data_IF_942067671944
#
_entry.id   IF_942067671944
#
_cell.length_a   1.000
_cell.length_b   1.000
_cell.length_c   1.000
_cell.angle_alpha   90.00
_cell.angle_beta   90.00
_cell.angle_gamma   90.00
#
_symmetry.space_group_name_H-M   'P 1'
#
loop_
_entity.id
_entity.type
_entity.pdbx_description
1 polymer ?
#
# COMPACT_ATOMS: atom_id res chain seq x y z
N UNK A 1 5.28 55.32 32.69
CA UNK A 1 6.40 54.74 32.56
C UNK A 1 6.46 53.36 33.01
N UNK A 2 6.02 52.38 32.22
CA UNK A 2 6.97 51.75 31.23
C UNK A 2 8.05 50.95 31.89
N UNK A 3 8.76 50.03 31.91
CA UNK A 3 8.66 49.08 30.82
C UNK A 3 9.45 47.11 31.85
N UNK A 4 8.10 46.19 31.09
CA UNK A 4 9.02 44.76 31.14
C UNK A 4 9.70 44.10 31.67
N UNK A 5 8.83 42.72 31.96
CA UNK A 5 8.73 41.65 31.60
C UNK A 5 10.57 41.15 32.11
N UNK A 6 9.92 39.88 32.75
CA UNK A 6 10.49 38.24 33.03
C UNK A 6 9.96 37.74 32.59
N UNK A 7 11.14 36.40 31.35
CA UNK A 7 10.28 35.22 30.59
C UNK A 7 9.67 34.06 31.64
N UNK A 8 8.45 33.73 31.24
CA UNK A 8 8.07 32.44 31.55
C UNK A 8 8.66 31.13 30.71
N UNK A 9 8.92 30.00 31.74
CA UNK A 9 9.86 29.03 31.55
C UNK A 9 9.27 28.52 30.26
N UNK A 10 10.04 28.48 28.65
CA UNK A 10 9.43 27.60 27.51
C UNK A 10 9.72 26.17 27.64
N UNK A 11 8.44 25.61 27.90
CA UNK A 11 8.21 24.40 28.04
C UNK A 11 8.52 24.17 26.50
N UNK A 12 9.99 23.60 25.94
CA UNK A 12 10.09 22.57 24.43
C UNK A 12 9.93 21.77 24.81
N UNK A 13 8.06 21.47 24.41
CA UNK A 13 7.76 19.84 23.60
C UNK A 13 7.43 19.74 22.79
N UNK A 14 7.88 18.77 21.78
CA UNK A 14 6.76 18.27 20.66
C UNK A 14 6.45 18.79 19.49
N UNK A 15 7.56 19.19 18.45
CA UNK A 15 6.98 18.63 17.26
C UNK A 15 8.20 18.05 16.51
N UNK A 16 8.17 16.36 16.88
CA UNK A 16 8.60 15.58 15.94
C UNK A 16 8.09 16.12 14.53
N UNK A 17 9.77 16.53 13.91
CA UNK A 17 9.27 16.22 12.38
C UNK A 17 8.87 15.21 11.61
N UNK A 18 7.59 14.70 11.82
CA UNK A 18 7.09 13.94 11.04
C UNK A 18 7.38 13.87 9.01
N UNK A 19 8.76 13.52 8.98
CA UNK A 19 8.94 13.86 7.89
C UNK A 19 7.92 12.80 7.22
N UNK A 20 6.91 13.20 6.56
CA UNK A 20 5.80 12.19 5.90
C UNK A 20 6.39 11.26 4.91
N UNK A 21 6.82 10.20 5.16
CA UNK A 21 7.47 9.15 3.83
C UNK A 21 6.49 9.98 2.83
N UNK A 22 7.32 10.01 1.46
CA UNK A 22 6.80 10.32 0.65
C UNK A 22 5.76 9.42 -0.24
N UNK A 23 4.55 9.82 0.01
CA UNK A 23 2.85 9.47 -0.17
C UNK A 23 3.60 8.65 -1.87
N UNK A 24 4.48 8.73 -2.31
CA UNK A 24 4.47 7.64 -3.42
C UNK A 24 5.79 6.13 -2.98
N UNK A 25 5.82 6.01 -2.09
CA UNK A 25 6.46 4.84 -1.52
C UNK A 25 5.36 3.89 -1.53
N UNK A 26 5.41 2.71 -2.15
CA UNK A 26 4.26 1.67 -2.46
C UNK A 26 4.67 0.69 -1.43
N UNK A 27 3.25 0.51 -0.81
CA UNK A 27 3.11 -0.40 0.25
C UNK A 27 2.71 -1.03 0.03
N UNK A 28 3.48 -2.22 0.44
CA UNK A 28 2.92 -3.94 0.16
C UNK A 28 2.03 -4.18 1.27
N UNK A 29 0.80 -4.55 1.10
CA UNK A 29 0.36 -4.68 2.59
C UNK A 29 0.01 -6.74 2.76
N UNK A 30 0.01 -7.10 1.69
CA UNK A 30 0.43 -8.95 1.45
C UNK A 30 1.27 -9.82 0.06
N UNK A 31 1.27 -10.75 0.06
CA UNK A 31 1.16 -11.26 -1.10
C UNK A 31 0.36 -13.01 -1.32
N UNK A 32 -0.70 -12.92 -2.05
CA UNK A 32 -1.56 -14.02 -1.95
C UNK A 32 -1.17 -15.01 -3.29
N UNK A 33 -1.20 -16.25 -2.63
CA UNK A 33 -0.41 -17.41 -3.58
C UNK A 33 -1.49 -17.95 -4.35
N UNK A 34 -1.78 -17.99 -5.76
CA UNK A 34 -3.00 -18.43 -6.15
C UNK A 34 -2.59 -19.61 -7.68
N UNK A 35 -3.56 -19.56 -8.10
CA UNK A 35 -3.20 -20.81 -9.26
C UNK A 35 -3.84 -20.82 -10.09
N UNK A 36 -3.63 -20.33 -11.76
CA UNK A 36 -4.75 -21.12 -12.69
C UNK A 36 -5.15 -22.23 -12.97
N UNK A 37 -6.10 -22.21 -13.89
CA UNK A 37 -6.58 -24.03 -14.48
C UNK A 37 -5.96 -24.71 -14.42
N UNK A 38 -4.37 -24.45 -14.94
CA UNK A 38 -3.86 -25.61 -15.20
C UNK A 38 -2.80 -25.66 -13.91
N UNK A 39 -3.17 -25.14 -13.01
CA UNK A 39 -2.47 -25.48 -11.87
C UNK A 39 -0.89 -24.66 -12.06
N UNK A 40 -0.62 -23.81 -12.55
CA UNK A 40 0.70 -22.89 -12.65
C UNK A 40 0.49 -21.94 -11.43
N UNK A 41 0.99 -21.68 -10.83
CA UNK A 41 1.37 -20.90 -9.16
C UNK A 41 1.91 -19.30 -9.89
N UNK A 42 1.20 -18.49 -9.56
CA UNK A 42 1.26 -17.33 -9.26
C UNK A 42 1.31 -16.51 -7.97
N UNK A 43 2.22 -15.46 -7.71
CA UNK A 43 1.95 -14.89 -6.64
C UNK A 43 1.20 -13.67 -6.81
N UNK A 44 0.24 -13.04 -6.52
CA UNK A 44 -0.03 -11.49 -6.32
C UNK A 44 0.03 -10.98 -5.37
N UNK A 45 0.65 -9.24 -6.03
CA UNK A 45 1.17 -8.90 -4.50
C UNK A 45 -0.11 -7.75 -4.61
N UNK A 46 -0.35 -7.68 -3.29
CA UNK A 46 -1.59 -6.75 -2.80
C UNK A 46 -0.83 -5.17 -2.42
N UNK A 47 -0.78 -3.97 -2.98
CA UNK A 47 -0.16 -2.76 -2.44
C UNK A 47 -1.10 -1.64 -2.75
N UNK A 48 -0.65 -0.56 -2.07
CA UNK A 48 -1.08 0.62 -1.87
C UNK A 48 -0.36 1.17 -2.41
N UNK A 49 -0.02 1.79 -3.73
CA UNK A 49 0.54 3.24 -4.55
C UNK A 49 0.79 4.04 -3.98
N UNK A 50 0.02 4.70 -3.25
CA UNK A 50 0.00 5.59 -2.34
C UNK A 50 -0.42 5.42 -0.87
N UNK A 51 0.54 5.58 0.10
CA UNK A 51 0.11 5.42 1.24
C UNK A 51 -0.83 5.88 1.91
N UNK A 52 -1.06 7.47 1.58
CA UNK A 52 -2.42 8.34 2.17
C UNK A 52 -4.01 8.28 1.44
N UNK A 53 -3.32 7.35 0.34
CA UNK A 53 -4.72 6.93 -0.33
C UNK A 53 -5.29 5.50 0.03
N UNK A 54 -6.68 5.24 -0.38
CA UNK A 54 -7.03 3.70 0.62
C UNK A 54 -7.67 3.23 -0.98
N UNK A 55 -6.31 3.61 -1.80
CA UNK A 55 -6.74 2.38 -3.76
C UNK A 55 -5.51 1.58 -3.41
N UNK A 56 -6.25 0.37 -3.49
CA UNK A 56 -5.54 -1.52 -3.55
C UNK A 56 -5.38 -1.34 -5.03
N UNK A 57 -4.34 -1.59 -4.87
CA UNK A 57 -3.71 -2.04 -6.89
C UNK A 57 -2.96 -3.83 -6.39
N UNK A 58 -3.06 -4.48 -7.49
CA UNK A 58 -3.09 -5.80 -7.80
C UNK A 58 -2.06 -6.38 -8.83
N UNK A 59 -0.72 -7.16 -8.71
CA UNK A 59 -0.08 -7.33 -9.81
C UNK A 59 0.54 -8.57 -9.53
N UNK A 60 1.07 -8.96 -10.45
CA UNK A 60 1.72 -10.57 -10.28
C UNK A 60 3.23 -10.24 -10.21
N UNK A 61 4.24 -11.22 -9.46
CA UNK A 61 5.36 -10.75 -9.34
C UNK A 61 6.57 -10.16 -10.23
N UNK A 62 5.92 -10.95 -11.29
CA UNK A 62 6.77 -10.33 -12.73
C UNK A 62 5.96 -8.51 -13.05
N UNK A 63 5.23 -8.03 -12.35
CA UNK A 63 4.56 -6.34 -12.50
C UNK A 63 3.61 -6.76 -13.83
N UNK A 64 3.11 -7.79 -13.60
CA UNK A 64 1.77 -8.05 -14.71
C UNK A 64 0.40 -7.59 -13.95
N UNK A 65 -0.31 -6.67 -14.68
CA UNK A 65 -1.28 -5.77 -13.71
C UNK A 65 -2.24 -7.27 -13.68
N UNK A 66 -3.25 -7.49 -13.02
CA UNK A 66 -4.50 -8.10 -12.33
C UNK A 66 -5.40 -7.19 -11.96
N UNK A 67 -6.80 -7.91 -12.21
CA UNK A 67 -7.92 -7.16 -12.06
C UNK A 67 -8.61 -8.03 -10.52
N UNK A 68 -8.90 -7.78 -9.49
CA UNK A 68 -9.72 -8.23 -8.47
C UNK A 68 -10.88 -8.53 -8.73
N UNK A 69 -11.45 -9.44 -8.75
CA UNK A 69 -13.23 -9.94 -9.46
C UNK A 69 -13.65 -10.25 -7.63
N UNK A 70 -13.79 -10.71 -6.93
CA UNK A 70 -14.14 -11.71 -5.85
C UNK A 70 -13.60 -12.26 -5.26
N UNK A 71 -13.46 -12.72 -3.63
CA UNK A 71 -12.94 -14.18 -2.93
C UNK A 71 -11.79 -14.80 -3.36
N UNK A 72 -10.82 -13.93 -3.26
CA UNK A 72 -9.63 -14.49 -3.76
C UNK A 72 -9.37 -15.06 -5.23
N UNK A 73 -10.36 -14.62 -6.29
CA UNK A 73 -10.45 -14.49 -7.47
C UNK A 73 -10.06 -13.41 -8.29
N UNK A 74 -8.95 -13.64 -8.92
CA UNK A 74 -7.79 -12.38 -9.85
C UNK A 74 -8.03 -12.69 -11.51
N UNK A 75 -8.11 -11.73 -12.12
CA UNK A 75 -7.72 -11.51 -13.65
C UNK A 75 -6.76 -10.92 -14.19
N UNK A 76 -6.25 -11.84 -14.47
CA UNK A 76 -5.19 -11.22 -15.52
C UNK A 76 -5.31 -9.94 -16.59
N UNK A 77 -5.42 -8.88 -16.45
CA UNK A 77 -5.61 -7.89 -17.53
C UNK A 77 -5.34 -8.44 -18.91
N UNK A 78 -4.48 -8.53 -19.25
CA UNK A 78 -3.50 -8.29 -20.04
C UNK A 78 -4.41 -10.02 -21.53
N UNK A 79 -4.77 -10.98 -20.53
CA UNK A 79 -5.30 -12.63 -20.85
C UNK A 79 -6.58 -12.44 -21.14
N UNK A 80 -6.96 -11.75 -19.56
CA UNK A 80 -8.76 -12.51 -19.16
C UNK A 80 -8.71 -13.75 -18.65
N UNK A 81 -7.22 -14.44 -18.17
CA UNK A 81 -7.16 -15.59 -17.58
C UNK A 81 -7.23 -15.19 -15.97
N UNK A 82 -8.30 -16.28 -15.56
CA UNK A 82 -9.07 -16.12 -14.13
C UNK A 82 -7.34 -16.94 -13.40
N UNK A 83 -7.55 -16.51 -11.88
CA UNK A 83 -6.68 -17.16 -10.38
C UNK A 83 -6.99 -17.36 -10.03
N UNK A 84 -7.40 -18.35 -9.55
CA UNK A 84 -8.39 -19.17 -8.45
C UNK A 84 -7.92 -19.88 -7.31
N UNK A 85 -7.89 -20.00 -6.51
CA UNK A 85 -8.21 -19.68 -4.83
C UNK A 85 -6.91 -19.55 -4.57
N UNK A 86 -6.51 -18.70 -3.89
CA UNK A 86 -5.30 -18.37 -3.19
C UNK A 86 -5.31 -19.17 -1.50
N UNK A 87 -4.17 -19.99 -1.76
CA UNK A 87 -3.83 -21.02 -0.37
C UNK A 87 -3.14 -20.67 1.06
#
# INVERSE_FOLDING_TARGET
>A
MEVAMHTQAKHARLSEKIVGRPAYDPQVLHRELCHDQDGKRYTVIVYRPFADLNVTRYELEDGTPVRFINDCLFEIESTGQTLTPCI
#
